data_IF_280193184947
#
_entry.id   IF_280193184947
#
_cell.length_a   1.000
_cell.length_b   1.000
_cell.length_c   1.000
_cell.angle_alpha   90.00
_cell.angle_beta   90.00
_cell.angle_gamma   90.00
#
_symmetry.space_group_name_H-M   'P 1'
#
loop_
_entity.id
_entity.type
_entity.pdbx_description
1 polymer ?
#
# COMPACT_ATOMS: atom_id res chain seq x y z
N UNK A 1 -11.41 47.66 -51.37
CA UNK A 1 -10.59 45.86 -51.35
C UNK A 1 -10.96 45.44 -49.55
N UNK A 2 -11.95 45.21 -48.86
CA UNK A 2 -12.37 44.16 -48.81
C UNK A 2 -11.62 43.33 -47.78
N UNK A 3 -11.78 43.90 -46.27
CA UNK A 3 -12.84 42.98 -45.58
C UNK A 3 -12.49 41.54 -44.75
N UNK A 4 -12.10 41.23 -44.14
CA UNK A 4 -12.37 40.22 -43.13
C UNK A 4 -12.54 40.41 -41.52
N UNK A 5 -13.42 40.67 -40.93
CA UNK A 5 -14.46 40.54 -39.95
C UNK A 5 -14.16 39.35 -39.80
N UNK A 6 -13.40 38.29 -38.77
CA UNK A 6 -14.71 37.10 -38.22
C UNK A 6 -14.29 37.28 -36.57
N UNK A 7 -15.47 36.67 -35.92
CA UNK A 7 -15.77 37.24 -34.68
C UNK A 7 -15.71 36.33 -33.87
N UNK A 8 -15.94 37.13 -32.30
CA UNK A 8 -15.62 36.47 -30.97
C UNK A 8 -17.47 35.87 -30.52
N UNK A 9 -17.26 34.46 -30.28
CA UNK A 9 -18.88 34.20 -29.57
C UNK A 9 -18.60 34.39 -28.18
N UNK A 10 -20.13 34.79 -27.50
CA UNK A 10 -20.32 35.10 -26.20
C UNK A 10 -20.22 33.73 -25.46
N UNK A 11 -20.20 32.69 -25.49
CA UNK A 11 -20.57 31.77 -24.61
C UNK A 11 -18.98 30.78 -24.42
N UNK A 12 -18.23 31.02 -23.63
CA UNK A 12 -17.00 30.23 -23.18
C UNK A 12 -17.11 29.10 -22.64
N UNK A 13 -17.62 28.09 -23.58
CA UNK A 13 -17.51 26.56 -23.28
C UNK A 13 -16.35 25.62 -23.94
N UNK A 14 -15.31 25.49 -23.26
CA UNK A 14 -14.45 24.07 -23.91
C UNK A 14 -14.93 22.60 -23.83
N UNK A 15 -14.58 22.69 -25.42
CA UNK A 15 -14.80 21.03 -25.42
C UNK A 15 -13.92 20.36 -25.70
N UNK A 16 -14.12 19.19 -25.32
CA UNK A 16 -13.01 17.90 -24.90
C UNK A 16 -12.41 17.60 -26.13
N UNK A 17 -10.99 16.31 -26.57
CA UNK A 17 -11.29 15.51 -27.38
C UNK A 17 -10.89 15.84 -28.70
N UNK A 18 -10.20 15.54 -29.53
CA UNK A 18 -9.37 14.25 -29.98
C UNK A 18 -7.77 14.48 -29.57
N UNK A 19 -7.43 13.34 -28.95
CA UNK A 19 -5.83 13.20 -29.62
C UNK A 19 -5.89 12.23 -30.20
N UNK A 20 -5.35 12.14 -31.75
CA UNK A 20 -4.99 11.09 -32.49
C UNK A 20 -4.03 10.30 -32.34
N UNK A 21 -3.97 8.73 -32.51
CA UNK A 21 -2.86 8.19 -32.11
C UNK A 21 -2.11 7.57 -33.23
N UNK A 22 -0.62 8.08 -33.70
CA UNK A 22 0.03 7.51 -34.11
C UNK A 22 1.40 6.57 -34.07
N UNK A 23 1.65 5.20 -34.38
CA UNK A 23 2.85 4.72 -34.12
C UNK A 23 4.10 5.07 -34.10
N UNK A 24 5.05 4.19 -33.73
CA UNK A 24 6.42 3.83 -34.02
C UNK A 24 7.64 3.87 -32.63
N UNK A 25 7.79 2.86 -32.58
CA UNK A 25 8.72 1.51 -33.06
C UNK A 25 10.14 1.85 -32.56
N UNK A 26 10.67 0.78 -31.45
CA UNK A 26 11.51 0.28 -32.00
C UNK A 26 12.54 1.65 -30.94
N UNK A 27 13.45 0.93 -29.62
CA UNK A 27 14.78 0.77 -29.35
C UNK A 27 15.22 0.58 -28.14
N UNK A 28 15.51 -1.05 -28.09
CA UNK A 28 16.15 -1.38 -27.56
C UNK A 28 17.65 -1.27 -27.20
N UNK A 29 18.33 -0.44 -25.79
CA UNK A 29 19.66 -0.47 -26.06
C UNK A 29 20.16 -0.92 -24.53
N UNK A 30 20.47 -2.02 -24.37
CA UNK A 30 21.17 -2.43 -22.82
C UNK A 30 22.44 -1.57 -23.05
N UNK A 31 22.43 -1.06 -21.48
CA UNK A 31 23.78 -0.64 -21.23
C UNK A 31 23.88 -1.55 -19.66
N UNK A 32 24.86 -2.45 -19.99
CA UNK A 32 24.89 -3.56 -18.64
C UNK A 32 26.15 -2.36 -18.16
N UNK A 33 25.88 -1.58 -16.91
CA UNK A 33 26.52 -1.10 -15.79
C UNK A 33 27.13 -2.10 -14.74
N UNK A 34 27.81 -2.83 -15.17
CA UNK A 34 28.19 -3.85 -14.34
C UNK A 34 28.81 -3.35 -12.65
N UNK A 35 28.12 -2.88 -11.67
CA UNK A 35 28.30 -2.63 -10.48
C UNK A 35 28.74 -3.65 -9.82
N UNK A 36 29.98 -3.37 -9.62
CA UNK A 36 30.80 -4.67 -8.51
C UNK A 36 30.87 -4.79 -6.82
N UNK A 37 29.55 -5.30 -6.56
CA UNK A 37 28.92 -5.40 -5.23
C UNK A 37 30.33 -6.18 -4.59
N UNK A 38 31.10 -5.18 -3.32
CA UNK A 38 32.22 -6.02 -2.55
C UNK A 38 31.07 -7.03 -1.68
N UNK A 39 32.10 -8.86 -2.70
CA UNK A 39 31.73 -9.61 -1.07
C UNK A 39 32.16 -9.65 0.09
N UNK A 40 31.68 -8.81 1.05
CA UNK A 40 31.52 -9.15 2.56
C UNK A 40 31.33 -10.52 3.02
N UNK A 41 32.37 -11.38 2.76
CA UNK A 41 32.28 -12.16 3.86
C UNK A 41 32.10 -12.27 5.04
N UNK A 42 30.16 -12.32 5.59
CA UNK A 42 29.71 -12.20 7.16
C UNK A 42 30.11 -14.28 7.32
N UNK A 43 31.35 -13.62 8.61
CA UNK A 43 31.19 -14.92 9.49
C UNK A 43 30.36 -15.48 10.20
N UNK A 44 29.96 -17.10 9.70
CA UNK A 44 29.34 -17.37 10.40
C UNK A 44 28.80 -17.42 11.75
N UNK A 45 27.58 -16.73 12.05
CA UNK A 45 27.43 -16.37 13.87
C UNK A 45 26.68 -17.85 14.14
N UNK A 46 27.51 -18.03 15.36
CA UNK A 46 27.38 -18.78 16.19
C UNK A 46 25.57 -19.01 17.00
N UNK A 47 25.19 -20.39 16.45
CA UNK A 47 23.58 -20.69 17.08
C UNK A 47 23.76 -20.96 18.29
N UNK A 48 23.89 -20.02 19.55
CA UNK A 48 23.68 -21.54 21.02
C UNK A 48 22.24 -22.06 20.61
N UNK A 49 22.05 -23.57 20.85
CA UNK A 49 21.16 -24.20 20.78
C UNK A 49 21.03 -24.12 22.20
N UNK A 50 19.52 -24.23 22.84
CA UNK A 50 19.12 -24.26 24.08
C UNK A 50 18.76 -25.61 24.06
N UNK A 51 18.99 -26.26 25.35
CA UNK A 51 19.23 -27.33 25.68
C UNK A 51 17.37 -28.11 25.18
N UNK A 52 17.26 -29.39 25.22
CA UNK A 52 16.29 -30.13 25.04
C UNK A 52 16.74 -32.12 25.52
N UNK A 53 16.27 -32.37 26.57
CA UNK A 53 16.63 -33.09 27.00
C UNK A 53 16.54 -34.90 26.93
N UNK A 54 16.63 -36.05 26.83
CA UNK A 54 16.54 -36.95 27.11
C UNK A 54 16.64 -37.85 25.42
N UNK A 55 17.61 -37.94 24.89
CA UNK A 55 18.34 -39.07 23.89
C UNK A 55 19.64 -40.05 24.76
N UNK A 56 18.82 -41.39 24.61
CA UNK A 56 19.65 -42.69 25.45
C UNK A 56 20.80 -42.81 24.57
N UNK A 57 22.47 -43.30 25.75
CA UNK A 57 23.46 -43.23 25.22
C UNK A 57 23.77 -44.62 24.00
N UNK A 58 24.26 -44.35 23.04
CA UNK A 58 25.19 -44.91 21.89
C UNK A 58 26.42 -44.94 22.81
N UNK A 59 26.48 -46.23 22.90
CA UNK A 59 28.08 -47.12 23.51
C UNK A 59 29.31 -46.66 22.27
N UNK A 60 30.02 -46.14 22.93
CA UNK A 60 31.30 -45.79 21.79
C UNK A 60 32.07 -47.26 21.68
N UNK A 61 32.19 -48.13 20.85
CA UNK A 61 33.07 -49.21 20.89
C UNK A 61 34.14 -48.91 20.38
N UNK A 62 35.73 -48.89 20.75
CA UNK A 62 36.88 -48.52 21.26
C UNK A 62 37.72 -48.97 19.80
N UNK A 63 37.94 -47.86 19.01
CA UNK A 63 39.12 -48.64 17.95
C UNK A 63 40.29 -49.35 18.05
N UNK A 64 40.37 -50.32 19.07
CA UNK A 64 41.85 -50.72 18.75
C UNK A 64 41.89 -51.79 18.27
N UNK A 65 43.17 -51.92 17.17
CA UNK A 65 43.78 -53.47 17.01
C UNK A 65 43.32 -54.20 15.21
N UNK A 66 43.31 -53.27 14.63
CA UNK A 66 43.16 -53.80 12.93
C UNK A 66 44.48 -54.93 12.79
N UNK A 67 44.50 -56.11 13.15
CA UNK A 67 45.19 -57.09 13.03
C UNK A 67 44.63 -57.60 11.66
N UNK A 68 45.11 -57.29 10.41
CA UNK A 68 45.07 -58.41 9.36
C UNK A 68 44.19 -59.33 9.34
N UNK A 69 43.12 -59.23 9.06
CA UNK A 69 41.66 -60.22 8.81
C UNK A 69 41.87 -60.68 7.67
N UNK A 70 42.14 -61.92 6.78
CA UNK A 70 42.28 -62.65 5.79
C UNK A 70 40.95 -62.74 5.36
N UNK A 71 40.63 -62.01 3.90
CA UNK A 71 39.21 -62.09 3.41
C UNK A 71 38.66 -63.59 3.09
N UNK A 72 39.25 -64.66 3.38
CA UNK A 72 38.80 -66.20 3.34
C UNK A 72 38.61 -66.66 4.35
N UNK A 73 37.47 -66.49 4.93
CA UNK A 73 37.33 -67.92 5.74
C UNK A 73 36.01 -68.56 4.71
N UNK A 74 35.97 -69.83 4.46
CA UNK A 74 35.23 -70.53 3.84
C UNK A 74 34.70 -70.79 5.01
N UNK A 75 33.43 -69.96 4.84
CA UNK A 75 32.15 -70.85 6.20
C UNK A 75 31.58 -71.55 5.02
N UNK A 76 31.69 -73.22 5.53
CA UNK A 76 31.27 -74.22 5.32
C UNK A 76 29.68 -74.17 5.78
N UNK A 77 28.91 -73.46 5.16
CA UNK A 77 27.04 -72.73 5.84
C UNK A 77 26.51 -74.10 6.83
N UNK A 78 26.86 -74.80 7.38
CA UNK A 78 25.97 -75.37 8.58
C UNK A 78 26.49 -75.50 9.87
N UNK A 79 26.32 -74.34 10.48
CA UNK A 79 26.87 -75.08 12.22
C UNK A 79 25.31 -75.73 12.36
N UNK A 80 25.21 -77.02 12.96
CA UNK A 80 24.74 -77.80 13.21
C UNK A 80 24.72 -77.46 15.00
N UNK A 81 24.01 -76.63 15.14
CA UNK A 81 23.20 -76.43 16.66
C UNK A 81 22.14 -76.77 16.63
N UNK A 82 21.42 -77.56 17.36
CA UNK A 82 20.23 -78.49 17.57
C UNK A 82 19.10 -77.53 17.05
N UNK A 83 19.05 -76.69 16.70
CA UNK A 83 17.83 -76.22 16.19
C UNK A 83 17.21 -76.28 14.15
N UNK A 84 18.00 -77.21 13.72
CA UNK A 84 17.99 -77.17 12.36
C UNK A 84 16.88 -78.11 12.37
N UNK A 85 15.90 -78.17 13.21
CA UNK A 85 14.22 -78.43 13.17
C UNK A 85 13.57 -77.43 12.63
N UNK A 86 13.32 -77.67 11.17
CA UNK A 86 12.22 -76.40 10.94
C UNK A 86 10.68 -76.71 11.63
N UNK A 87 10.71 -75.68 12.50
CA UNK A 87 9.57 -75.72 13.36
C UNK A 87 8.50 -75.35 11.60
N UNK A 88 7.83 -76.67 11.37
CA UNK A 88 6.72 -76.23 11.15
C UNK A 88 5.75 -75.86 12.40
N UNK A 89 5.74 -75.07 12.60
CA UNK A 89 4.92 -74.44 13.36
C UNK A 89 3.84 -73.49 12.54
N UNK A 90 3.04 -74.22 11.93
CA UNK A 90 1.82 -73.03 11.68
C UNK A 90 2.05 -71.95 12.18
N UNK A 91 2.62 -70.84 11.58
CA UNK A 91 2.37 -69.46 11.81
C UNK A 91 0.71 -69.14 12.61
N UNK A 92 0.50 -69.46 13.61
CA UNK A 92 -0.61 -68.79 13.90
C UNK A 92 -0.14 -67.79 14.58
N UNK A 93 0.03 -66.92 14.29
CA UNK A 93 0.12 -65.20 14.65
C UNK A 93 -1.29 -65.23 14.16
N UNK A 94 -2.13 -64.92 14.46
CA UNK A 94 -3.70 -64.90 14.79
C UNK A 94 -4.07 -63.75 13.55
N UNK A 95 -4.36 -64.42 12.03
CA UNK A 95 -4.52 -64.00 11.10
C UNK A 95 -5.59 -62.61 11.19
N UNK A 96 -6.27 -62.62 12.35
CA UNK A 96 -7.36 -61.60 12.72
C UNK A 96 -6.36 -60.68 13.25
N UNK A 97 -5.62 -61.18 14.13
CA UNK A 97 -4.52 -59.48 14.85
C UNK A 97 -4.24 -59.24 13.82
N UNK A 98 -3.66 -59.72 12.39
CA UNK A 98 -2.98 -59.01 11.23
C UNK A 98 -4.14 -58.13 10.88
N UNK A 99 -5.27 -58.74 10.18
CA UNK A 99 -6.22 -58.07 9.88
C UNK A 99 -6.49 -56.55 10.44
N UNK A 100 -7.02 -56.90 11.94
CA UNK A 100 -7.28 -55.64 12.62
C UNK A 100 -6.04 -54.72 12.95
N UNK A 101 -4.96 -55.38 12.73
CA UNK A 101 -3.89 -54.24 12.32
C UNK A 101 -3.85 -53.07 11.18
N UNK A 102 -4.09 -54.19 10.28
CA UNK A 102 -4.20 -53.12 8.33
C UNK A 102 -5.06 -52.81 8.33
N UNK A 103 -6.44 -52.90 9.41
CA UNK A 103 -7.63 -52.12 9.05
C UNK A 103 -7.47 -50.96 9.94
N UNK A 104 -6.49 -50.55 11.04
CA UNK A 104 -6.50 -50.06 11.36
C UNK A 104 -5.45 -48.64 10.99
N UNK A 105 -4.87 -48.99 10.36
CA UNK A 105 -3.98 -48.53 9.37
C UNK A 105 -4.17 -48.01 8.09
N UNK A 106 -4.93 -48.78 7.32
CA UNK A 106 -6.11 -48.18 6.49
C UNK A 106 -7.29 -47.24 7.00
N UNK A 107 -7.70 -47.18 8.10
CA UNK A 107 -9.08 -46.14 8.70
C UNK A 107 -8.14 -44.85 8.58
N UNK A 108 -6.97 -45.45 9.01
CA UNK A 108 -5.88 -43.63 9.62
C UNK A 108 -5.65 -42.91 8.34
N UNK A 109 -5.76 -44.16 6.95
CA UNK A 109 -5.19 -43.58 5.73
C UNK A 109 -6.12 -42.96 5.23
N UNK A 110 -7.41 -43.39 5.30
CA UNK A 110 -9.02 -43.11 4.67
C UNK A 110 -9.30 -41.22 5.12
N UNK A 111 -9.08 -41.50 6.97
CA UNK A 111 -8.91 -40.08 7.13
C UNK A 111 -8.11 -38.94 7.00
N UNK A 112 -6.99 -39.48 6.63
CA UNK A 112 -6.05 -38.17 5.52
C UNK A 112 -6.37 -37.95 4.03
N UNK A 113 -7.78 -38.67 3.36
CA UNK A 113 -7.75 -38.73 2.19
C UNK A 113 -9.12 -37.17 1.69
N UNK A 114 -8.63 -36.95 0.81
CA UNK A 114 -10.06 -35.69 0.88
C UNK A 114 -11.10 -35.91 0.86
N UNK A 115 -11.18 -37.02 0.47
CA UNK A 115 -12.43 -37.93 -0.26
C UNK A 115 -13.24 -38.22 0.83
N UNK A 116 -12.48 -38.49 1.99
CA UNK A 116 -13.22 -38.88 3.14
C UNK A 116 -13.63 -37.91 4.29
N UNK A 117 -13.77 -36.61 3.93
CA UNK A 117 -13.81 -36.17 4.98
C UNK A 117 -15.43 -35.54 4.73
N UNK A 118 -15.96 -35.26 6.23
CA UNK A 118 -17.16 -35.22 6.33
C UNK A 118 -17.95 -33.55 5.68
N UNK A 119 -18.85 -34.01 4.44
CA UNK A 119 -19.37 -32.84 3.69
C UNK A 119 -18.39 -32.62 2.11
N UNK A 120 -17.52 -33.25 1.95
CA UNK A 120 -16.77 -33.39 0.51
C UNK A 120 -17.65 -33.91 -0.41
N UNK A 121 -18.51 -34.45 -0.19
CA UNK A 121 -19.11 -34.89 -1.12
C UNK A 121 -20.58 -33.59 -1.89
N UNK A 122 -20.73 -32.68 -0.91
CA UNK A 122 -21.67 -31.93 -1.11
C UNK A 122 -20.77 -30.15 -1.88
N UNK A 123 -19.41 -30.26 -1.54
CA UNK A 123 -18.47 -29.46 -2.93
C UNK A 123 -18.98 -29.49 -3.61
N UNK A 124 -18.94 -28.61 -4.78
CA UNK A 124 -19.16 -28.42 -5.90
C UNK A 124 -17.79 -28.83 -6.91
N UNK A 125 -16.39 -28.39 -6.32
CA UNK A 125 -15.54 -28.78 -6.53
C UNK A 125 -14.63 -29.16 -5.64
N UNK A 126 -13.63 -30.02 -6.01
CA UNK A 126 -12.70 -30.18 -5.12
C UNK A 126 -11.69 -29.35 -4.91
N UNK A 127 -11.70 -29.15 -3.09
CA UNK A 127 -10.27 -28.22 -2.85
C UNK A 127 -9.06 -28.44 -3.07
N UNK A 128 -8.44 -27.27 -3.68
CA UNK A 128 -7.01 -27.64 -4.41
C UNK A 128 -6.58 -27.16 -3.29
N UNK A 129 -5.08 -28.45 -2.93
CA UNK A 129 -4.10 -28.23 -2.21
C UNK A 129 -3.87 -26.94 -2.03
N UNK A 130 -2.88 -25.75 -1.74
CA UNK A 130 -2.43 -24.25 -1.96
C UNK A 130 -0.88 -25.09 -1.44
N UNK A 131 0.08 -25.08 -2.68
CA UNK A 131 1.22 -25.61 -2.56
C UNK A 131 2.01 -24.38 -1.51
N UNK A 132 3.03 -24.95 -1.10
CA UNK A 132 3.63 -24.60 0.38
C UNK A 132 3.97 -23.04 0.00
N UNK A 133 4.59 -22.66 -1.55
CA UNK A 133 5.02 -21.46 -1.90
C UNK A 133 3.69 -20.69 -2.17
N UNK A 134 2.48 -21.00 -2.68
CA UNK A 134 1.24 -20.07 -2.79
C UNK A 134 1.02 -19.79 -1.06
N UNK A 135 0.84 -20.94 -0.23
CA UNK A 135 1.04 -20.13 1.52
C UNK A 135 1.79 -19.22 1.23
N UNK A 136 2.98 -19.49 1.50
CA UNK A 136 4.21 -18.15 1.86
C UNK A 136 3.98 -16.90 0.90
N UNK A 137 3.29 -17.06 -0.27
CA UNK A 137 3.24 -15.87 -1.25
C UNK A 137 1.74 -15.29 -0.88
N UNK A 138 0.73 -16.03 -0.17
CA UNK A 138 -0.48 -15.42 0.31
C UNK A 138 -0.15 -14.23 1.70
N UNK A 139 0.91 -14.95 2.91
CA UNK A 139 0.81 -14.29 4.02
C UNK A 139 1.76 -13.15 4.03
N UNK A 140 2.84 -13.56 2.59
CA UNK A 140 3.26 -12.45 2.27
C UNK A 140 2.43 -10.93 2.03
N UNK A 141 1.32 -11.43 0.73
CA UNK A 141 0.57 -10.31 0.66
C UNK A 141 -0.11 -9.84 1.55
N UNK A 142 -0.10 -10.44 2.83
CA UNK A 142 -1.61 -10.14 3.63
C UNK A 142 -0.79 -9.01 4.71
N UNK A 143 1.29 -9.51 4.67
CA UNK A 143 1.70 -8.65 5.73
C UNK A 143 2.14 -7.54 5.00
N UNK A 144 1.95 -7.54 3.70
CA UNK A 144 2.33 -6.19 2.49
C UNK A 144 1.15 -5.03 3.11
N UNK A 145 -0.19 -5.56 3.52
CA UNK A 145 -1.47 -5.08 3.35
C UNK A 145 -1.67 -4.53 4.53
N UNK A 146 -0.70 -5.07 5.48
CA UNK A 146 -1.30 -4.71 7.55
C UNK A 146 0.28 -4.23 7.65
N UNK A 147 0.14 -3.65 8.60
CA UNK A 147 1.23 -2.90 9.25
C UNK A 147 2.17 -3.92 10.39
N UNK A 148 0.83 -5.05 10.45
CA UNK A 148 1.68 -6.27 11.37
C UNK A 148 1.18 -6.04 12.93
N UNK A 149 1.57 -6.80 13.68
CA UNK A 149 1.05 -6.98 15.36
C UNK A 149 1.97 -5.79 16.14
N UNK A 150 3.16 -6.00 15.59
CA UNK A 150 3.96 -4.25 16.38
C UNK A 150 2.92 -3.16 16.54
N UNK A 151 2.45 -2.44 15.47
CA UNK A 151 0.88 -1.75 15.35
C UNK A 151 -0.59 -2.28 14.52
N UNK A 152 -0.40 -2.75 15.42
CA UNK A 152 -2.14 -3.05 15.90
C UNK A 152 -3.12 -3.51 14.46
N UNK A 153 -2.20 -4.13 13.78
CA UNK A 153 -2.59 -4.93 12.31
C UNK A 153 -3.51 -3.83 11.77
N UNK A 154 -2.72 -2.22 11.24
CA UNK A 154 -3.64 -1.29 10.66
C UNK A 154 -3.59 -1.42 9.13
N UNK A 155 -4.99 -1.64 8.37
CA UNK A 155 -4.72 -2.12 7.37
C UNK A 155 -4.23 -0.87 6.08
N UNK A 156 -3.82 -1.16 4.82
CA UNK A 156 -3.47 -0.23 3.92
C UNK A 156 -4.86 -0.08 3.36
N UNK A 157 -4.95 1.23 3.51
CA UNK A 157 -6.57 1.72 2.67
C UNK A 157 -6.37 2.40 1.00
N UNK A 158 -7.47 2.04 0.30
CA UNK A 158 -7.41 2.46 -0.37
C UNK A 158 -7.44 3.70 -1.59
N UNK A 159 -6.87 4.32 -1.94
CA UNK A 159 -6.63 5.57 -2.39
C UNK A 159 -7.65 6.14 -3.35
N UNK A 160 -8.25 6.65 -2.23
CA UNK A 160 -9.77 7.09 -3.40
C UNK A 160 -9.20 8.81 -3.63
N UNK A 161 -10.03 9.85 -4.20
CA UNK A 161 -9.76 10.78 -4.81
C UNK A 161 -9.57 11.83 -3.28
N UNK A 162 -10.73 11.67 -2.30
CA UNK A 162 -11.44 12.28 -1.30
C UNK A 162 -9.91 12.22 -0.02
N UNK A 163 -9.72 10.85 -0.52
CA UNK A 163 -8.49 10.47 1.12
C UNK A 163 -7.13 10.95 0.35
N UNK A 164 -7.04 11.50 -0.94
CA UNK A 164 -5.77 12.01 -1.36
C UNK A 164 -5.64 13.59 -1.18
N UNK A 165 -6.83 14.39 -1.43
CA UNK A 165 -7.47 15.31 -0.98
C UNK A 165 -6.82 15.62 0.44
N UNK A 166 -7.38 15.26 0.59
CA UNK A 166 -7.36 15.30 2.67
C UNK A 166 -5.65 14.96 2.92
N UNK A 167 -5.47 14.21 2.34
CA UNK A 167 -3.99 13.99 2.47
C UNK A 167 -2.76 15.46 2.31
N UNK A 168 -3.33 15.74 0.68
CA UNK A 168 -3.06 16.87 0.59
C UNK A 168 -2.73 17.96 1.22
N UNK A 169 -4.06 18.72 1.61
CA UNK A 169 -4.66 19.49 2.71
C UNK A 169 -3.84 19.24 3.83
N UNK A 170 -3.23 17.92 4.76
CA UNK A 170 -2.37 18.29 6.13
C UNK A 170 -0.98 18.43 5.36
N UNK A 171 -0.38 18.04 3.97
CA UNK A 171 0.85 18.12 3.81
C UNK A 171 1.28 19.70 3.85
N UNK A 172 -0.02 20.45 3.27
CA UNK A 172 -0.51 21.88 3.23
C UNK A 172 -0.62 22.72 4.30
N UNK A 173 -0.66 22.25 5.65
CA UNK A 173 -1.29 22.50 6.63
C UNK A 173 -0.83 24.01 7.01
N UNK A 174 0.65 24.27 6.56
CA UNK A 174 0.99 25.58 6.95
C UNK A 174 0.87 26.79 6.24
N UNK A 175 0.04 26.88 5.11
CA UNK A 175 -0.52 27.37 3.73
C UNK A 175 -1.73 27.69 4.66
N UNK A 176 -2.61 27.09 5.23
CA UNK A 176 -3.96 26.95 5.28
C UNK A 176 -4.18 27.95 6.36
N UNK A 177 -3.54 28.63 7.65
CA UNK A 177 -3.95 29.12 8.59
C UNK A 177 -2.46 30.32 8.34
N UNK A 178 -2.50 31.81 8.26
CA UNK A 178 -1.37 32.47 8.39
C UNK A 178 -1.27 32.94 9.77
N UNK A 179 -1.96 32.79 10.66
CA UNK A 179 -1.63 32.56 12.23
C UNK A 179 -1.03 31.13 12.64
N UNK A 180 -0.85 30.39 11.96
CA UNK A 180 -0.92 28.85 12.93
C UNK A 180 0.25 28.30 11.96
N UNK A 181 1.58 28.66 12.96
CA UNK A 181 2.73 27.95 12.13
C UNK A 181 2.66 26.45 13.12
N UNK A 182 3.12 25.34 11.89
CA UNK A 182 3.47 24.29 11.96
C UNK A 182 4.66 24.14 11.84
N UNK A 183 5.17 22.82 12.34
CA UNK A 183 6.68 22.35 12.20
C UNK A 183 6.52 21.41 10.71
N UNK A 184 7.24 21.91 9.61
CA UNK A 184 7.45 20.96 8.01
C UNK A 184 7.72 19.50 8.47
N UNK A 185 6.70 18.74 7.70
CA UNK A 185 6.77 17.50 7.26
C UNK A 185 8.20 17.24 7.02
N UNK A 186 8.86 16.21 7.97
CA UNK A 186 10.04 15.43 7.23
C UNK A 186 9.92 14.84 6.00
N UNK A 187 8.64 14.08 5.68
CA UNK A 187 8.85 13.62 4.23
C UNK A 187 7.26 14.19 3.13
N UNK A 188 7.81 14.20 2.52
CA UNK A 188 7.19 15.08 1.18
C UNK A 188 5.97 13.97 0.76
N UNK A 189 5.69 12.29 0.73
CA UNK A 189 5.39 11.43 0.26
C UNK A 189 4.18 11.25 1.21
N UNK A 190 3.08 10.65 0.76
CA UNK A 190 1.75 10.20 1.49
C UNK A 190 2.21 9.22 2.66
N UNK A 191 1.95 9.03 3.73
CA UNK A 191 2.35 7.45 4.51
C UNK A 191 1.57 6.51 3.65
N UNK A 192 1.91 5.09 3.85
CA UNK A 192 1.37 3.72 3.32
C UNK A 192 0.26 3.19 3.83
N UNK A 193 0.39 3.30 5.62
CA UNK A 193 -0.81 3.07 6.02
C UNK A 193 -1.36 4.35 6.96
N UNK A 194 -2.52 4.20 6.63
CA UNK A 194 -3.69 5.03 7.32
C UNK A 194 -4.62 4.80 7.97
N UNK A 195 -5.61 5.81 8.28
CA UNK A 195 -6.84 5.58 8.82
C UNK A 195 -7.31 6.82 9.78
N UNK A 196 -8.79 6.94 9.02
CA UNK A 196 -9.37 8.13 9.00
C UNK A 196 -10.46 8.02 9.87
N UNK A 197 -10.03 8.79 11.08
CA UNK A 197 -11.03 8.62 12.64
C UNK A 197 -11.86 9.62 12.46
N UNK A 198 -13.17 9.72 13.01
CA UNK A 198 -13.44 11.23 13.72
C UNK A 198 -13.42 11.23 15.70
N UNK A 199 -13.18 12.61 15.77
CA UNK A 199 -12.92 12.98 17.14
C UNK A 199 -14.66 12.96 17.97
N UNK A 200 -14.24 11.82 18.96
CA UNK A 200 -15.19 11.71 19.89
C UNK A 200 -15.33 12.97 20.99
N UNK A 201 -16.26 13.75 20.67
CA UNK A 201 -16.41 14.77 22.00
C UNK A 201 -16.69 14.12 23.19
N UNK A 202 -15.70 15.04 24.27
CA UNK A 202 -15.61 14.49 25.52
C UNK A 202 -17.38 14.94 26.19
N UNK A 203 -18.06 14.29 27.50
CA UNK A 203 -19.12 14.43 27.81
C UNK A 203 -19.18 15.49 29.14
N UNK A 204 -17.77 16.04 29.38
CA UNK A 204 -17.39 16.97 30.09
C UNK A 204 -17.77 18.46 29.71
N UNK A 205 -17.39 18.63 28.79
CA UNK A 205 -17.22 20.26 27.80
C UNK A 205 -18.71 20.36 26.49
N UNK A 206 -19.39 20.43 26.93
CA UNK A 206 -20.87 20.59 25.71
C UNK A 206 -20.36 22.25 24.93
N UNK A 207 -20.14 22.87 25.28
CA UNK A 207 -20.48 24.27 25.00
C UNK A 207 -19.18 24.77 24.31
N UNK A 208 -17.85 24.50 24.27
CA UNK A 208 -16.60 24.90 23.46
C UNK A 208 -16.32 23.95 22.59
N UNK A 209 -16.21 23.05 22.63
CA UNK A 209 -15.23 21.86 21.92
C UNK A 209 -16.21 21.16 20.96
N UNK A 210 -17.43 21.09 21.49
CA UNK A 210 -18.77 20.29 20.75
C UNK A 210 -19.05 20.94 19.56
N UNK A 211 -19.00 20.36 18.21
CA UNK A 211 -19.44 20.74 16.84
C UNK A 211 -20.73 20.72 16.93
N UNK A 212 -21.81 21.50 16.33
CA UNK A 212 -23.13 20.69 16.12
C UNK A 212 -22.99 20.07 14.84
N UNK A 213 -24.09 19.10 15.04
CA UNK A 213 -24.70 18.56 14.10
C UNK A 213 -24.49 19.19 12.03
N UNK A 214 -24.90 20.08 12.33
CA UNK A 214 -24.93 21.31 10.60
C UNK A 214 -23.84 21.71 10.46
N UNK A 215 -23.02 21.50 11.33
CA UNK A 215 -20.81 21.94 10.80
C UNK A 215 -20.13 20.94 10.82
N UNK A 216 -20.62 19.31 11.01
CA UNK A 216 -19.88 18.25 10.99
C UNK A 216 -19.98 17.68 9.52
N UNK A 217 -18.87 17.24 8.98
CA UNK A 217 -18.39 17.26 7.69
C UNK A 217 -18.11 15.50 7.73
N UNK A 218 -18.15 15.41 6.48
CA UNK A 218 -17.43 13.85 6.17
C UNK A 218 -15.52 13.61 5.98
N UNK A 219 -15.52 14.31 5.30
CA UNK A 219 -14.25 14.91 4.98
C UNK A 219 -13.53 16.29 5.78
N UNK A 220 -12.72 16.27 5.60
CA UNK A 220 -11.08 17.41 6.30
C UNK A 220 -11.51 18.36 4.94
N UNK A 221 -11.67 18.43 3.74
CA UNK A 221 -11.65 19.71 2.93
C UNK A 221 -13.03 19.97 2.74
N UNK A 222 -14.23 19.48 3.00
CA UNK A 222 -15.48 19.69 3.28
C UNK A 222 -15.70 20.83 4.25
N UNK A 223 -15.10 20.40 5.57
CA UNK A 223 -15.25 21.38 6.71
C UNK A 223 -14.40 22.51 6.55
N UNK A 224 -13.43 22.86 5.66
CA UNK A 224 -12.54 23.82 5.24
C UNK A 224 -13.52 24.35 3.91
N UNK A 225 -14.39 23.94 3.37
CA UNK A 225 -14.92 24.82 2.44
C UNK A 225 -16.43 25.20 2.82
N UNK A 226 -16.43 24.38 3.91
CA UNK A 226 -18.17 24.96 4.60
C UNK A 226 -17.59 26.31 5.45
N UNK A 227 -16.66 26.50 6.07
CA UNK A 227 -15.97 28.14 6.58
C UNK A 227 -16.02 28.97 5.51
N UNK A 228 -16.72 30.32 6.15
CA UNK A 228 -16.64 31.17 5.17
C UNK A 228 -15.02 32.19 4.96
N UNK A 229 -14.79 32.22 6.36
CA UNK A 229 -13.75 33.12 6.84
C UNK A 229 -12.75 32.23 5.97
N UNK A 230 -12.36 31.12 5.99
CA UNK A 230 -11.17 30.63 5.16
C UNK A 230 -11.52 30.87 3.62
N UNK A 231 -12.67 30.69 3.09
CA UNK A 231 -12.60 31.15 1.82
C UNK A 231 -12.35 32.10 1.21
N UNK A 232 -12.84 32.65 2.08
CA UNK A 232 -12.60 34.96 2.10
C UNK A 232 -10.89 35.03 1.77
N UNK A 233 -10.06 34.53 2.75
CA UNK A 233 -8.34 34.89 3.12
C UNK A 233 -8.32 33.96 1.84
N UNK A 234 -8.73 32.50 1.62
CA UNK A 234 -8.19 31.97 0.10
C UNK A 234 -8.16 33.04 -1.11
N UNK A 235 -9.33 33.23 -1.30
CA UNK A 235 -10.00 33.88 -2.45
C UNK A 235 -9.03 34.88 -2.60
N UNK A 236 -8.66 36.31 -1.44
CA UNK A 236 -7.92 37.03 -1.19
C UNK A 236 -6.90 36.88 -1.90
N UNK A 237 -6.01 35.89 -1.43
CA UNK A 237 -4.55 35.26 -1.08
C UNK A 237 -4.66 34.83 -2.33
N UNK A 238 -5.46 34.15 -3.39
CA UNK A 238 -5.41 33.67 -4.42
C UNK A 238 -5.16 34.94 -5.58
N UNK A 239 -5.74 35.27 -5.74
CA UNK A 239 -6.30 36.89 -6.46
C UNK A 239 -4.76 37.62 -6.61
N UNK A 240 -4.32 37.83 -4.97
CA UNK A 240 -3.22 38.49 -4.97
C UNK A 240 -2.14 37.76 -5.62
N UNK A 241 -1.60 36.40 -5.58
CA UNK A 241 -0.89 35.53 -6.08
C UNK A 241 -0.72 35.36 -7.32
N UNK A 242 -2.59 35.65 -8.17
CA UNK A 242 -2.64 35.30 -9.36
C UNK A 242 -2.05 36.96 -10.21
N UNK A 243 -2.39 38.03 -9.42
CA UNK A 243 -1.60 39.66 -10.13
C UNK A 243 -0.43 39.20 -9.68
N UNK A 244 0.23 38.40 -8.82
CA UNK A 244 2.06 38.92 -8.90
C UNK A 244 2.33 37.65 -9.50
N UNK A 245 2.14 36.67 -9.86
CA UNK A 245 2.93 35.81 -10.63
C UNK A 245 2.27 35.93 -12.33
N UNK A 246 1.09 37.05 -12.51
CA UNK A 246 1.15 37.37 -13.92
C UNK A 246 2.38 38.01 -14.84
N UNK A 247 2.56 37.48 -16.13
CA UNK A 247 3.87 38.63 -16.10
C UNK A 247 4.06 39.12 -16.60
N UNK A 248 5.30 39.99 -16.33
CA UNK A 248 5.75 41.18 -16.24
C UNK A 248 4.94 42.31 -17.65
N UNK A 249 5.18 41.68 -18.59
CA UNK A 249 4.27 42.06 -20.14
C UNK A 249 2.60 42.79 -19.58
N UNK A 250 2.05 41.56 -19.26
CA UNK A 250 0.69 41.51 -19.04
C UNK A 250 0.29 42.26 -18.01
N UNK A 251 0.89 42.41 -16.70
CA UNK A 251 1.07 43.74 -15.74
C UNK A 251 1.13 45.21 -16.40
N UNK A 252 2.14 45.14 -17.21
CA UNK A 252 2.34 46.52 -17.74
C UNK A 252 1.17 46.93 -18.96
N UNK A 253 0.67 45.89 -19.45
CA UNK A 253 -0.21 46.07 -20.21
C UNK A 253 -1.55 46.42 -19.43
N UNK A 254 -1.99 46.20 -18.29
CA UNK A 254 -3.50 46.42 -17.29
C UNK A 254 -2.99 47.97 -16.77
N UNK A 255 -1.55 48.08 -16.36
CA UNK A 255 -1.17 49.04 -16.16
C UNK A 255 -1.52 50.32 -16.70
N UNK A 256 -1.13 50.32 -18.02
CA UNK A 256 -0.96 51.34 -18.91
C UNK A 256 -2.70 51.63 -19.71
N UNK A 257 -3.62 50.45 -19.76
CA UNK A 257 -4.85 50.45 -19.72
C UNK A 257 -5.44 51.11 -18.52
N UNK A 258 -5.16 50.53 -17.39
CA UNK A 258 -6.15 51.41 -15.99
C UNK A 258 -5.56 52.99 -16.00
N UNK A 259 -4.27 53.49 -16.42
CA UNK A 259 -4.08 54.76 -16.69
C UNK A 259 -5.07 55.61 -17.66
N UNK A 260 -5.38 55.04 -18.94
CA UNK A 260 -5.93 55.40 -19.65
C UNK A 260 -7.39 55.44 -19.51
N UNK A 261 -8.36 54.70 -18.63
CA UNK A 261 -9.78 54.39 -18.30
C UNK A 261 -9.60 55.46 -17.40
N UNK A 262 -8.70 55.35 -15.82
CA UNK A 262 -8.87 56.74 -14.94
C UNK A 262 -8.63 58.48 -15.90
N UNK A 263 -7.89 58.06 -17.04
CA UNK A 263 -7.91 59.63 -17.72
C UNK A 263 -9.01 59.62 -18.27
N UNK A 264 -9.94 58.89 -19.21
CA UNK A 264 -11.32 58.83 -19.57
C UNK A 264 -12.04 59.58 -18.35
N UNK A 265 -12.21 58.74 -17.45
CA UNK A 265 -13.33 58.94 -16.27
C UNK A 265 -13.09 60.09 -15.81
N UNK A 266 -11.92 60.70 -15.62
CA UNK A 266 -11.47 62.53 -15.43
C UNK A 266 -12.03 63.17 -15.84
N UNK A 267 -11.93 63.09 -17.44
CA UNK A 267 -12.18 63.97 -18.26
C UNK A 267 -13.57 64.06 -18.59
N UNK A 268 -14.68 62.99 -18.72
CA UNK A 268 -15.94 63.13 -18.21
C UNK A 268 -16.57 63.81 -17.15
N UNK A 269 -15.49 63.28 -16.06
CA UNK A 269 -16.40 64.55 -14.77
C UNK A 269 -15.85 65.68 -15.01
N UNK A 270 -14.93 66.30 -15.53
CA UNK A 270 -14.86 67.79 -15.70
C UNK A 270 -15.53 68.16 -16.76
N UNK A 271 -15.90 67.77 -18.02
CA UNK A 271 -16.96 68.10 -18.87
C UNK A 271 -18.22 68.27 -18.08
N UNK A 272 -18.70 67.07 -17.91
CA UNK A 272 -20.22 66.86 -17.09
C UNK A 272 -20.15 68.36 -15.94
N UNK A 273 -19.23 68.69 -15.15
CA UNK A 273 -18.95 69.55 -14.47
C UNK A 273 -19.31 70.80 -14.98
N UNK A 274 -18.45 71.18 -16.10
CA UNK A 274 -18.47 72.34 -16.95
C UNK A 274 -19.70 72.48 -17.45
N UNK A 275 -20.72 71.21 -18.04
CA UNK A 275 -22.01 71.58 -18.63
C UNK A 275 -23.05 72.13 -17.45
N UNK A 276 -23.17 71.41 -16.52
CA UNK A 276 -23.31 72.06 -15.18
C UNK A 276 -23.21 73.26 -14.76
N UNK A 277 -21.85 73.90 -14.66
CA UNK A 277 -21.55 75.61 -14.35
C UNK A 277 -22.07 76.40 -15.14
N UNK A 278 -22.28 75.84 -16.58
CA UNK A 278 -22.76 76.78 -18.12
C UNK A 278 -24.91 76.92 -17.44
N UNK A 279 -24.74 75.77 -16.67
CA UNK A 279 -26.46 75.86 -17.26
C UNK A 279 -26.98 76.46 -15.95
N UNK A 280 -26.09 76.74 -14.97
CA UNK A 280 -26.66 77.51 -13.40
C UNK A 280 -26.15 79.18 -13.69
N UNK A 281 -25.67 79.45 -15.15
CA UNK A 281 -25.06 80.72 -15.55
C UNK A 281 -26.22 81.45 -16.56
N UNK A 282 -27.01 80.46 -17.02
CA UNK A 282 -28.23 80.98 -17.34
C UNK A 282 -29.32 80.98 -16.52
#
# INVERSE_FOLDING_TARGET
>A
MENDLLFIDVEGCPTNLECENESGSNLDSGNESECEVPKFQISAFKKFGSENKNAKPLVKENFHNKSIQLSSSLNAGKEYNKTTYVKYGVIKDDTQNQVNREEKILNECLKKSIVHQPGFAKLESVPTFQSRRQKRKAAAKERENSTGDQWYNMAKPEMTEEKKNDLLVLQMRQALDPKRFYKRSATINNPKFFEIGTFTESPLDFYSSRIPKKQRKQTLVDELLADAEFRQYQKKKFSEIQQTRAPRVVRRKKLTHKQRVEARTANVKTNTKKSKKNKKKA
#
